data_IF_262501933214
#
_entry.id   IF_262501933214
#
_cell.length_a   1.000
_cell.length_b   1.000
_cell.length_c   1.000
_cell.angle_alpha   90.00
_cell.angle_beta   90.00
_cell.angle_gamma   90.00
#
_symmetry.space_group_name_H-M   'P 1'
#
loop_
_entity.id
_entity.type
_entity.pdbx_description
1 polymer ?
#
# COMPACT_ATOMS: atom_id res chain seq x y z
N UNK A 1 2.70 55.70 -2.12
CA UNK A 1 3.71 55.09 -1.86
C UNK A 1 4.66 54.78 -3.64
N UNK A 2 6.04 55.66 -3.43
CA UNK A 2 6.78 55.95 -4.73
C UNK A 2 7.07 53.94 -4.94
N UNK A 3 6.25 53.49 -5.91
CA UNK A 3 6.83 52.08 -6.68
C UNK A 3 8.56 52.19 -6.70
N UNK A 4 8.98 51.14 -6.20
CA UNK A 4 10.19 51.15 -6.11
C UNK A 4 10.82 50.41 -8.04
N UNK A 5 12.07 51.25 -8.79
CA UNK A 5 12.59 50.30 -9.86
C UNK A 5 12.71 48.79 -9.73
N UNK A 6 12.11 48.29 -10.57
CA UNK A 6 12.41 47.11 -10.55
C UNK A 6 13.66 46.51 -10.88
N UNK A 7 14.54 47.72 -11.17
CA UNK A 7 16.28 47.16 -11.57
C UNK A 7 16.70 47.39 -10.31
N UNK A 8 16.20 48.29 -9.45
CA UNK A 8 16.73 48.55 -8.19
C UNK A 8 16.18 47.42 -7.51
N UNK A 9 15.04 46.82 -7.62
CA UNK A 9 15.16 45.78 -6.14
C UNK A 9 15.25 44.30 -7.30
N UNK A 10 15.92 43.95 -8.10
CA UNK A 10 16.84 42.95 -8.48
C UNK A 10 18.25 43.69 -8.38
N UNK A 11 18.74 44.90 -8.03
CA UNK A 11 20.16 45.15 -8.03
C UNK A 11 21.04 45.03 -8.94
N UNK A 12 20.64 45.11 -10.20
CA UNK A 12 20.85 45.12 -11.74
C UNK A 12 21.18 46.63 -12.61
N UNK A 13 21.62 47.03 -13.68
CA UNK A 13 21.69 48.05 -14.30
C UNK A 13 20.46 48.06 -15.59
N UNK A 14 20.12 48.97 -15.68
CA UNK A 14 19.05 49.29 -16.60
C UNK A 14 19.27 48.83 -17.89
N UNK A 15 20.86 48.63 -18.56
CA UNK A 15 21.04 47.86 -19.87
C UNK A 15 21.54 46.65 -19.27
N UNK A 16 21.09 45.97 -18.18
CA UNK A 16 21.40 44.26 -17.86
C UNK A 16 20.97 43.47 -18.91
N UNK A 17 22.02 42.17 -19.67
CA UNK A 17 21.54 41.34 -20.22
C UNK A 17 20.22 40.51 -19.36
N UNK A 18 19.62 39.50 -20.58
CA UNK A 18 18.70 38.96 -19.86
C UNK A 18 19.42 37.69 -18.61
N UNK A 19 20.68 37.09 -19.04
CA UNK A 19 20.97 36.00 -18.05
C UNK A 19 21.69 36.63 -17.24
N UNK A 20 21.50 38.11 -16.60
CA UNK A 20 22.41 38.88 -15.50
C UNK A 20 20.91 39.50 -14.89
N UNK A 21 19.83 40.09 -15.23
CA UNK A 21 18.53 39.27 -14.94
C UNK A 21 18.31 38.18 -14.33
N UNK A 22 18.11 37.21 -14.35
CA UNK A 22 17.70 35.83 -14.24
C UNK A 22 18.87 35.11 -13.17
N UNK A 23 20.20 35.69 -13.28
CA UNK A 23 20.88 35.75 -12.07
C UNK A 23 20.40 35.93 -10.98
N UNK A 24 20.36 37.23 -11.21
CA UNK A 24 19.80 38.24 -9.73
C UNK A 24 19.21 37.72 -9.48
N UNK A 25 17.80 37.86 -10.10
CA UNK A 25 16.30 37.03 -9.39
C UNK A 25 16.67 35.67 -9.12
N UNK A 26 17.47 34.65 -9.10
CA UNK A 26 18.13 33.75 -8.80
C UNK A 26 18.87 33.62 -7.34
N UNK A 27 18.90 34.79 -6.98
CA UNK A 27 20.34 34.71 -6.03
C UNK A 27 19.04 35.38 -4.59
N UNK A 28 17.93 36.04 -5.21
CA UNK A 28 17.12 36.96 -4.20
C UNK A 28 15.86 35.52 -3.59
N UNK A 29 15.91 34.95 -4.98
CA UNK A 29 14.92 33.54 -4.42
C UNK A 29 15.09 33.01 -3.48
N UNK A 30 16.30 32.35 -4.06
CA UNK A 30 17.66 31.30 -2.49
C UNK A 30 17.21 32.41 -1.29
N UNK A 31 17.40 33.70 -0.85
CA UNK A 31 17.79 34.26 -0.21
C UNK A 31 16.54 34.39 0.75
N UNK A 32 15.62 35.05 -0.12
CA UNK A 32 14.12 35.51 0.66
C UNK A 32 13.28 34.14 0.28
N UNK A 33 13.77 32.85 0.18
CA UNK A 33 12.55 31.81 -0.06
C UNK A 33 12.04 31.32 0.97
N UNK A 34 11.01 31.07 1.11
CA UNK A 34 9.61 30.66 2.56
C UNK A 34 10.23 29.81 3.29
N UNK A 35 11.01 28.41 2.69
CA UNK A 35 11.23 27.37 3.38
C UNK A 35 12.53 27.95 4.25
N UNK A 36 13.19 28.81 3.85
CA UNK A 36 14.17 29.18 4.51
C UNK A 36 14.21 30.26 5.49
N UNK A 37 13.04 31.32 5.21
CA UNK A 37 12.29 32.18 6.26
C UNK A 37 11.17 32.02 6.92
N UNK A 38 11.10 30.96 7.31
CA UNK A 38 9.76 30.51 7.74
C UNK A 38 9.34 31.79 8.58
N UNK A 39 7.94 32.28 8.65
CA UNK A 39 7.16 33.18 9.30
C UNK A 39 8.34 34.89 9.59
N UNK A 40 8.98 35.05 8.52
CA UNK A 40 9.68 36.47 8.27
C UNK A 40 8.67 37.32 7.42
N UNK A 41 7.43 38.09 7.54
CA UNK A 41 6.85 39.19 6.62
C UNK A 41 8.38 39.87 5.74
N UNK A 42 9.30 40.20 6.02
CA UNK A 42 9.86 41.27 4.93
C UNK A 42 10.37 40.42 4.02
N UNK A 43 11.16 39.02 4.38
CA UNK A 43 11.29 37.96 3.80
C UNK A 43 10.41 37.85 2.82
N UNK A 44 9.18 37.84 3.10
CA UNK A 44 8.16 37.01 1.90
C UNK A 44 7.63 38.41 0.93
N UNK A 45 8.18 39.98 1.40
CA UNK A 45 7.75 40.89 0.93
C UNK A 45 8.75 41.06 -0.36
N UNK A 46 10.19 41.22 0.07
CA UNK A 46 11.02 41.02 -0.80
C UNK A 46 10.88 39.96 -1.82
N UNK A 47 10.43 39.00 -1.43
CA UNK A 47 10.20 37.53 -2.30
C UNK A 47 9.03 37.87 -3.50
N UNK A 48 7.98 38.64 -3.13
CA UNK A 48 7.15 39.02 -4.24
C UNK A 48 7.65 39.95 -4.65
N UNK A 49 8.25 41.15 -4.13
CA UNK A 49 9.00 42.24 -4.90
C UNK A 49 10.09 41.49 -6.19
N UNK A 50 10.76 40.53 -5.69
CA UNK A 50 11.77 40.14 -6.87
C UNK A 50 10.87 39.57 -7.61
N UNK A 51 9.86 38.10 -7.62
CA UNK A 51 9.36 37.69 -8.73
C UNK A 51 8.16 38.28 -9.50
N UNK A 52 8.00 39.67 -8.93
CA UNK A 52 7.13 40.88 -9.78
C UNK A 52 8.37 41.57 -11.04
N UNK A 53 9.43 41.81 -9.82
CA UNK A 53 10.85 42.60 -11.18
C UNK A 53 11.08 41.53 -12.07
N UNK A 54 11.14 40.17 -12.10
CA UNK A 54 11.87 39.55 -12.71
C UNK A 54 10.44 39.44 -14.09
N UNK A 55 9.66 39.02 -13.03
CA UNK A 55 8.08 38.74 -14.59
C UNK A 55 7.99 40.03 -15.16
N UNK A 56 7.99 41.08 -15.00
CA UNK A 56 8.42 41.92 -15.79
C UNK A 56 9.68 42.46 -16.60
N UNK A 57 10.90 41.73 -16.17
CA UNK A 57 12.01 42.32 -16.76
C UNK A 57 12.43 40.98 -17.69
N UNK A 58 11.88 40.34 -17.36
CA UNK A 58 12.21 38.76 -18.20
C UNK A 58 11.93 38.86 -19.89
N UNK A 59 10.90 39.46 -19.94
CA UNK A 59 9.89 39.38 -21.44
C UNK A 59 10.62 40.86 -22.01
N UNK A 60 10.93 40.78 -23.23
CA UNK A 60 11.26 41.91 -23.79
C UNK A 60 10.26 43.03 -24.29
N UNK A 61 8.79 42.57 -24.06
CA UNK A 61 8.01 43.62 -24.81
C UNK A 61 7.59 44.42 -23.24
N UNK A 62 7.56 43.30 -22.54
CA UNK A 62 7.03 43.90 -20.54
C UNK A 62 8.05 45.22 -20.35
N UNK A 63 9.58 44.01 -20.54
CA UNK A 63 10.76 45.15 -20.13
C UNK A 63 10.60 46.91 -21.08
N UNK A 64 10.31 46.76 -22.50
CA UNK A 64 10.01 48.02 -23.21
C UNK A 64 9.46 48.90 -22.99
N UNK A 65 8.02 48.05 -22.49
CA UNK A 65 6.74 48.82 -22.45
C UNK A 65 6.72 49.44 -20.65
N UNK A 66 7.78 48.81 -19.55
CA UNK A 66 7.94 49.71 -18.66
C UNK A 66 9.39 50.48 -18.58
N UNK A 67 9.88 50.11 -19.65
CA UNK A 67 11.17 51.52 -19.57
C UNK A 67 10.50 52.72 -20.21
N UNK A 68 9.89 52.58 -21.10
CA UNK A 68 8.87 53.57 -21.40
C UNK A 68 7.82 54.67 -21.13
N UNK A 69 7.03 53.55 -19.90
CA UNK A 69 5.78 54.32 -19.16
C UNK A 69 5.83 54.62 -17.87
N UNK A 70 7.06 53.52 -17.12
CA UNK A 70 7.13 52.98 -15.50
C UNK A 70 6.21 52.53 -14.99
N UNK A 71 5.64 51.75 -16.15
CA UNK A 71 4.17 50.75 -15.56
C UNK A 71 4.18 49.52 -16.54
N UNK A 72 4.40 48.53 -15.68
CA UNK A 72 4.46 46.91 -16.59
C UNK A 72 2.97 46.97 -17.54
N UNK A 73 2.25 47.35 -17.15
CA UNK A 73 0.75 47.15 -18.48
C UNK A 73 0.16 48.70 -18.47
N UNK A 74 0.32 49.32 -19.41
CA UNK A 74 -0.32 50.67 -19.86
C UNK A 74 -1.78 50.55 -20.08
N UNK A 75 -2.35 49.65 -20.08
CA UNK A 75 -3.85 49.43 -20.34
C UNK A 75 -4.45 49.34 -19.31
N UNK A 76 -4.14 49.17 -17.65
CA UNK A 76 -4.98 49.35 -16.43
C UNK A 76 -5.51 48.01 -15.68
N UNK A 77 -5.48 46.79 -16.58
CA UNK A 77 -6.06 46.09 -16.01
C UNK A 77 -5.17 44.24 -15.83
N UNK A 78 -4.32 45.23 -15.48
CA UNK A 78 -3.42 43.69 -15.00
C UNK A 78 -2.89 44.24 -13.39
N UNK A 79 -3.51 44.66 -12.45
CA UNK A 79 -3.23 44.36 -11.13
C UNK A 79 -4.03 43.53 -10.18
N UNK A 80 -3.41 42.31 -10.49
CA UNK A 80 -3.79 41.19 -9.64
C UNK A 80 -2.85 41.02 -8.75
N UNK A 81 -3.11 42.18 -7.19
CA UNK A 81 -2.34 42.20 -6.15
C UNK A 81 -2.62 40.23 -5.32
N UNK A 82 -1.33 40.19 -5.40
CA UNK A 82 -1.24 38.77 -4.98
C UNK A 82 -1.08 38.97 -3.26
N UNK A 83 -2.01 38.14 -3.14
CA UNK A 83 -2.54 38.53 -1.90
C UNK A 83 -1.96 37.32 -0.71
N UNK A 84 -1.68 36.30 -1.25
CA UNK A 84 -0.97 34.62 -0.51
C UNK A 84 0.35 34.34 -1.55
N UNK A 85 1.42 33.86 -0.86
CA UNK A 85 2.18 32.93 -1.16
C UNK A 85 2.21 32.13 -2.42
N UNK A 86 1.18 31.48 -1.65
CA UNK A 86 0.19 30.15 -2.77
C UNK A 86 0.24 30.63 -3.63
N UNK A 87 -0.56 31.79 -3.86
CA UNK A 87 -1.14 32.05 -5.09
C UNK A 87 0.03 32.19 -6.07
N UNK A 88 1.43 32.71 -5.79
CA UNK A 88 2.44 32.89 -6.81
C UNK A 88 3.48 31.98 -6.88
N UNK A 89 2.78 30.57 -6.40
CA UNK A 89 3.41 29.35 -6.55
C UNK A 89 2.71 28.85 -6.93
N UNK A 90 1.55 29.30 -7.65
CA UNK A 90 0.48 28.31 -8.49
C UNK A 90 0.63 28.86 -9.89
N UNK A 91 0.74 30.13 -9.95
CA UNK A 91 0.69 30.99 -11.39
C UNK A 91 2.48 30.96 -11.34
N UNK A 92 3.13 31.08 -11.28
CA UNK A 92 4.64 30.53 -11.19
C UNK A 92 5.52 28.97 -11.13
N UNK A 93 4.37 27.99 -11.06
CA UNK A 93 5.09 26.40 -11.21
C UNK A 93 5.94 26.66 -12.29
N UNK A 94 5.14 26.64 -13.24
CA UNK A 94 6.07 26.62 -14.85
C UNK A 94 7.24 27.00 -15.07
N UNK A 95 7.41 28.40 -14.16
CA UNK A 95 8.62 29.43 -14.21
C UNK A 95 9.90 28.72 -13.16
N UNK A 96 9.06 28.28 -11.86
CA UNK A 96 10.33 27.56 -10.91
C UNK A 96 10.52 26.10 -11.66
N UNK A 97 9.76 25.92 -12.60
CA UNK A 97 10.79 24.16 -13.06
C UNK A 97 11.70 24.26 -13.79
N UNK A 98 11.39 25.79 -14.88
CA UNK A 98 12.83 26.15 -15.63
C UNK A 98 13.80 26.72 -14.74
N UNK A 99 13.82 27.15 -13.99
CA UNK A 99 14.97 28.37 -13.02
C UNK A 99 15.91 26.93 -12.19
N UNK A 100 15.05 26.07 -11.62
CA UNK A 100 15.72 25.52 -10.88
C UNK A 100 16.53 23.99 -11.29
N UNK A 101 16.28 23.87 -12.85
CA UNK A 101 17.09 22.78 -13.15
C UNK A 101 15.87 21.68 -13.72
N UNK A 102 14.45 21.38 -13.22
CA UNK A 102 13.62 20.53 -13.83
C UNK A 102 12.78 21.02 -15.01
N UNK A 103 13.55 22.03 -15.93
CA UNK A 103 12.92 22.41 -16.79
C UNK A 103 13.89 21.58 -18.11
N UNK A 104 13.94 20.46 -18.45
CA UNK A 104 14.53 19.65 -19.53
C UNK A 104 13.44 20.23 -20.98
N UNK A 105 14.25 21.09 -21.94
CA UNK A 105 13.52 21.21 -22.58
C UNK A 105 12.18 20.55 -23.64
N UNK A 106 11.60 21.44 -23.98
CA UNK A 106 10.18 20.61 -24.83
C UNK A 106 10.51 20.26 -26.22
N UNK A 107 11.23 19.35 -25.76
CA UNK A 107 11.17 17.78 -26.77
C UNK A 107 9.49 17.64 -27.34
N UNK A 108 9.29 17.57 -28.10
CA UNK A 108 7.62 16.63 -28.40
C UNK A 108 7.96 15.55 -27.69
N UNK A 109 7.25 15.13 -26.45
CA UNK A 109 6.71 14.24 -25.53
C UNK A 109 5.83 13.69 -26.31
N UNK A 110 6.83 12.12 -27.10
CA UNK A 110 5.86 11.03 -27.08
C UNK A 110 5.66 10.67 -25.64
N UNK A 111 4.65 9.28 -25.41
CA UNK A 111 3.69 9.13 -24.57
C UNK A 111 4.69 8.22 -23.50
N UNK A 112 4.63 9.30 -22.09
CA UNK A 112 5.90 8.98 -21.49
C UNK A 112 5.99 6.80 -20.97
N UNK A 113 6.52 6.54 -20.90
CA UNK A 113 6.47 4.84 -20.00
C UNK A 113 5.65 5.30 -18.47
N UNK A 114 4.73 4.45 -18.50
CA UNK A 114 3.72 4.35 -17.65
C UNK A 114 3.89 2.71 -17.15
N UNK A 115 4.03 2.60 -15.48
CA UNK A 115 3.97 1.16 -14.99
C UNK A 115 2.69 0.49 -14.93
N UNK A 116 2.55 -0.43 -15.51
CA UNK A 116 1.72 -1.51 -15.70
C UNK A 116 0.86 -0.81 -14.45
N UNK A 117 -0.39 -1.84 -13.88
CA UNK A 117 -0.98 -1.97 -12.80
C UNK A 117 -0.65 -3.43 -12.30
N UNK A 118 -1.11 -3.02 -10.60
CA UNK A 118 -0.63 -3.70 -9.97
C UNK A 118 -1.49 -4.96 -9.75
N UNK A 119 -1.85 -6.09 -9.75
CA UNK A 119 -2.91 -7.71 -9.69
C UNK A 119 -2.83 -7.48 -7.92
N UNK A 120 -3.85 -7.94 -7.53
CA UNK A 120 -4.41 -8.98 -6.88
C UNK A 120 -4.57 -10.51 -7.10
N UNK A 121 -4.29 -10.93 -6.41
CA UNK A 121 -4.63 -12.44 -5.92
C UNK A 121 -4.92 -13.14 -4.56
N UNK A 122 -5.98 -13.39 -4.48
CA UNK A 122 -6.35 -14.09 -3.14
C UNK A 122 -5.90 -15.64 -3.73
N UNK A 123 -5.35 -15.97 -2.23
CA UNK A 123 -4.49 -17.69 -2.34
C UNK A 123 -5.10 -18.20 -1.10
N UNK A 124 -5.94 -19.41 -0.74
CA UNK A 124 -6.31 -19.72 0.23
C UNK A 124 -5.60 -21.03 0.42
N UNK A 125 -5.21 -21.06 1.85
CA UNK A 125 -4.01 -21.95 2.31
C UNK A 125 -4.46 -22.79 3.26
N UNK A 126 -4.30 -24.02 3.64
CA UNK A 126 -4.68 -24.52 5.09
C UNK A 126 -3.70 -23.84 6.45
N UNK A 127 -4.58 -24.18 7.65
CA UNK A 127 -4.07 -23.89 8.93
C UNK A 127 -2.41 -24.10 8.58
N UNK A 128 -2.33 -25.40 8.51
CA UNK A 128 -1.18 -26.33 8.66
C UNK A 128 0.08 -26.14 7.90
N UNK A 129 -0.58 -25.74 6.41
CA UNK A 129 0.35 -25.03 5.22
C UNK A 129 0.89 -23.69 6.01
N UNK A 130 -0.26 -22.72 6.16
CA UNK A 130 0.52 -21.53 7.03
C UNK A 130 1.20 -21.93 8.06
N UNK A 131 1.33 -22.75 9.13
CA UNK A 131 2.20 -23.24 10.15
C UNK A 131 3.20 -23.57 9.42
N UNK A 132 3.64 -24.65 8.78
CA UNK A 132 4.92 -25.23 8.18
C UNK A 132 5.20 -24.54 7.11
N UNK A 133 4.75 -23.17 6.58
CA UNK A 133 5.14 -22.76 5.21
C UNK A 133 5.00 -23.92 4.21
N UNK A 134 4.85 -22.90 2.78
CA UNK A 134 4.42 -23.94 1.51
C UNK A 134 5.00 -23.43 0.33
N UNK A 135 4.93 -24.10 -0.58
CA UNK A 135 5.25 -23.48 -1.81
C UNK A 135 4.30 -23.53 -2.94
N UNK A 136 3.53 -22.72 -2.99
CA UNK A 136 2.04 -23.59 -4.32
C UNK A 136 2.36 -22.83 -5.49
N UNK A 137 2.14 -23.35 -6.52
CA UNK A 137 1.75 -22.59 -7.82
C UNK A 137 0.43 -21.65 -7.56
N UNK A 138 0.71 -20.76 -8.69
CA UNK A 138 -1.04 -19.92 -8.64
C UNK A 138 -0.32 -19.42 -10.43
N UNK A 139 -2.05 -19.45 -11.08
CA UNK A 139 -2.23 -19.36 -12.27
C UNK A 139 -2.94 -17.75 -12.44
N UNK A 140 -2.06 -16.69 -12.82
CA UNK A 140 -2.44 -15.33 -13.23
C UNK A 140 -2.57 -15.04 -14.41
N UNK A 141 -3.96 -14.77 -14.61
CA UNK A 141 -4.29 -14.09 -16.17
C UNK A 141 -3.62 -12.68 -15.70
N UNK A 142 -2.87 -12.74 -16.99
CA UNK A 142 -2.56 -11.48 -17.14
C UNK A 142 -2.26 -10.90 -18.69
N UNK A 143 -2.05 -9.42 -19.38
CA UNK A 143 -1.83 -8.88 -20.37
C UNK A 143 -0.15 -9.06 -20.58
N UNK A 144 0.29 -8.99 -22.01
CA UNK A 144 1.21 -9.64 -22.27
C UNK A 144 1.81 -8.71 -23.38
N UNK A 145 2.67 -8.34 -24.04
CA UNK A 145 2.85 -8.26 -25.44
C UNK A 145 2.60 -9.38 -26.70
N UNK A 146 2.36 -9.28 -27.48
CA UNK A 146 1.85 -9.85 -28.23
C UNK A 146 2.66 -11.13 -28.84
N UNK A 147 3.61 -12.33 -28.74
CA UNK A 147 4.87 -12.45 -29.45
C UNK A 147 5.23 -12.97 -30.46
N UNK A 148 3.81 -12.44 -31.54
CA UNK A 148 3.82 -12.74 -33.32
C UNK A 148 4.08 -11.57 -33.22
N UNK A 149 4.03 -10.59 -33.10
CA UNK A 149 4.26 -9.02 -33.46
C UNK A 149 5.32 -8.11 -32.85
N UNK A 150 4.82 -8.43 -31.53
CA UNK A 150 6.28 -7.54 -30.62
C UNK A 150 5.52 -6.11 -30.16
N UNK A 151 4.30 -6.26 -29.67
CA UNK A 151 3.84 -5.19 -29.21
C UNK A 151 3.24 -3.89 -30.26
N UNK A 152 3.29 -4.91 -31.62
CA UNK A 152 3.33 -3.52 -32.97
C UNK A 152 1.76 -3.62 -33.43
N UNK A 153 1.10 -4.58 -32.95
CA UNK A 153 -0.34 -4.88 -33.53
C UNK A 153 -0.32 -5.28 -34.77
N UNK A 154 0.60 -4.98 -35.54
CA UNK A 154 0.61 -5.32 -37.15
C UNK A 154 1.23 -6.25 -37.40
N UNK A 155 0.51 -7.21 -38.88
CA UNK A 155 1.09 -8.14 -39.02
C UNK A 155 2.11 -8.55 -39.51
N UNK A 156 3.10 -9.29 -40.00
CA UNK A 156 4.52 -10.12 -40.56
C UNK A 156 4.54 -8.71 -41.83
N UNK A 157 5.37 -8.02 -42.30
CA UNK A 157 5.45 -7.15 -43.09
C UNK A 157 4.89 -6.21 -43.22
N UNK A 158 3.96 -5.78 -41.94
CA UNK A 158 3.29 -4.86 -42.26
C UNK A 158 3.51 -3.40 -41.05
N UNK A 159 3.43 -2.23 -41.02
CA UNK A 159 3.72 -1.53 -39.79
C UNK A 159 2.35 -0.30 -39.80
N UNK A 160 2.58 0.04 -38.43
CA UNK A 160 2.04 1.31 -37.81
C UNK A 160 2.14 2.51 -39.01
N UNK A 161 1.15 3.18 -39.30
CA UNK A 161 1.62 4.20 -40.34
C UNK A 161 0.44 5.33 -39.58
N UNK A 162 1.34 6.77 -39.61
CA UNK A 162 0.52 8.02 -39.25
C UNK A 162 -0.84 8.08 -39.92
N UNK A 163 -1.80 8.38 -39.06
CA UNK A 163 -3.49 8.38 -39.44
C UNK A 163 -3.57 10.00 -40.49
N UNK A 164 -3.88 9.55 -41.63
CA UNK A 164 -3.83 10.46 -42.62
C UNK A 164 -4.82 11.72 -42.04
N UNK A 165 -5.86 11.38 -41.43
CA UNK A 165 -7.39 12.56 -40.60
C UNK A 165 -6.63 13.34 -39.83
N UNK A 166 -5.36 12.87 -38.66
CA UNK A 166 -5.38 13.58 -37.59
C UNK A 166 -3.45 14.22 -37.92
N UNK A 167 -3.15 13.76 -38.87
CA UNK A 167 -1.83 13.61 -38.98
C UNK A 167 -1.00 12.88 -37.92
N UNK A 168 -1.30 12.02 -37.13
CA UNK A 168 -0.53 11.44 -35.76
C UNK A 168 -0.95 11.76 -34.39
N UNK A 169 -1.77 13.55 -34.46
CA UNK A 169 -2.22 13.74 -33.06
C UNK A 169 -3.41 13.06 -32.03
N UNK A 170 -3.95 12.02 -33.05
CA UNK A 170 -5.06 11.16 -32.41
C UNK A 170 -6.34 11.92 -32.33
N UNK A 171 -6.36 13.00 -32.50
CA UNK A 171 -7.76 14.08 -32.03
C UNK A 171 -8.02 15.53 -32.98
N UNK A 172 -9.40 15.56 -33.48
CA UNK A 172 -9.54 15.93 -34.53
C UNK A 172 -10.08 17.73 -33.83
N UNK A 173 -9.90 18.27 -34.37
CA UNK A 173 -10.81 19.77 -33.87
C UNK A 173 -12.16 20.23 -34.88
N UNK A 174 -13.24 20.11 -33.88
CA UNK A 174 -14.80 20.57 -34.90
C UNK A 174 -14.36 21.66 -34.42
N UNK A 175 -14.90 22.52 -35.26
CA UNK A 175 -15.53 24.41 -35.37
C UNK A 175 -17.11 24.47 -35.40
N UNK A 176 -17.67 24.25 -34.46
CA UNK A 176 -19.49 24.54 -34.32
C UNK A 176 -19.68 25.99 -33.72
N UNK A 177 -19.57 27.16 -34.69
CA UNK A 177 -20.01 28.25 -34.44
C UNK A 177 -18.83 28.81 -33.47
N UNK A 178 -18.26 29.44 -32.55
CA UNK A 178 -17.63 30.28 -31.78
C UNK A 178 -16.50 29.67 -31.42
N UNK A 179 -17.52 28.10 -31.22
CA UNK A 179 -16.72 26.81 -29.98
C UNK A 179 -15.99 26.25 -31.15
N UNK A 180 -14.76 25.70 -30.22
CA UNK A 180 -13.67 24.76 -31.18
C UNK A 180 -13.84 23.54 -29.92
N UNK A 181 -13.79 22.50 -30.49
CA UNK A 181 -14.40 21.13 -29.72
C UNK A 181 -13.42 20.41 -30.14
N UNK A 182 -12.84 19.31 -29.10
CA UNK A 182 -11.30 18.80 -29.90
C UNK A 182 -12.07 16.91 -29.05
N UNK A 183 -11.95 16.49 -30.08
CA UNK A 183 -12.88 14.73 -29.94
C UNK A 183 -11.63 13.81 -30.59
N UNK A 184 -11.78 12.30 -29.98
CA UNK A 184 -10.77 11.36 -31.07
C UNK A 184 -11.08 11.30 -31.96
N UNK A 185 -9.67 11.23 -32.64
CA UNK A 185 -10.08 10.73 -34.55
C UNK A 185 -11.03 9.41 -34.62
N UNK A 186 -12.13 9.93 -35.46
CA UNK A 186 -12.82 8.44 -35.88
C UNK A 186 -12.08 7.58 -36.64
N UNK A 187 -11.11 7.94 -37.59
CA UNK A 187 -10.19 6.75 -38.16
C UNK A 187 -9.34 6.04 -37.09
N UNK A 188 -8.90 6.62 -36.32
CA UNK A 188 -7.57 6.21 -35.38
C UNK A 188 -8.37 6.01 -33.86
N UNK A 189 -9.63 6.37 -33.88
CA UNK A 189 -10.03 6.31 -32.49
C UNK A 189 -8.95 6.82 -31.13
N UNK A 190 -8.20 7.75 -31.89
CA UNK A 190 -7.64 8.57 -30.22
C UNK A 190 -5.91 7.72 -30.61
N UNK A 191 -5.74 7.00 -31.60
CA UNK A 191 -4.29 5.87 -31.39
C UNK A 191 -2.97 6.90 -31.99
N UNK A 192 -3.85 7.89 -33.08
CA UNK A 192 -2.83 8.54 -33.99
C UNK A 192 -2.11 7.78 -34.97
N UNK A 193 -2.39 6.65 -35.11
CA UNK A 193 -1.92 5.96 -35.93
C UNK A 193 -2.87 4.52 -36.73
N UNK A 194 -2.67 3.91 -37.98
CA UNK A 194 -3.49 3.30 -38.55
C UNK A 194 -2.87 1.76 -38.92
N UNK A 195 -3.44 0.62 -38.51
CA UNK A 195 -2.67 -0.74 -39.09
C UNK A 195 -3.22 -0.88 -40.10
N UNK A 196 -2.78 -0.87 -41.71
CA UNK A 196 -3.47 -1.44 -42.43
C UNK A 196 -3.56 -3.52 -42.75
N UNK A 197 -2.64 -3.98 -41.72
CA UNK A 197 -2.91 -5.34 -41.43
C UNK A 197 -2.83 -5.55 -40.19
N UNK A 198 -3.41 -5.60 -39.62
CA UNK A 198 -3.81 -6.19 -38.15
C UNK A 198 -2.93 -7.03 -38.05
N UNK A 199 -2.42 -7.83 -36.85
CA UNK A 199 -1.88 -9.50 -36.67
C UNK A 199 -2.74 -10.10 -36.03
N UNK A 200 -2.76 -11.21 -36.77
CA UNK A 200 -4.14 -12.34 -36.55
C UNK A 200 -4.50 -12.19 -35.19
N UNK A 201 -3.15 -12.42 -34.43
CA UNK A 201 -3.14 -13.08 -32.54
C UNK A 201 -3.99 -12.24 -31.90
N UNK A 202 -3.19 -11.03 -31.90
CA UNK A 202 -3.65 -9.79 -30.92
C UNK A 202 -5.27 -8.96 -32.30
N UNK A 203 -4.98 -9.05 -33.10
CA UNK A 203 -6.24 -8.06 -33.84
C UNK A 203 -6.34 -6.68 -34.15
N UNK A 204 -4.72 -6.52 -33.84
CA UNK A 204 -4.70 -5.26 -33.73
C UNK A 204 -3.80 -4.37 -32.45
N UNK A 205 -4.58 -5.17 -31.25
CA UNK A 205 -4.46 -4.44 -30.02
C UNK A 205 -2.61 -3.98 -29.95
N UNK A 206 -1.79 -5.42 -30.27
CA UNK A 206 -0.10 -5.30 -29.45
C UNK A 206 -0.47 -6.28 -28.67
N UNK A 207 -1.50 -6.77 -27.77
CA UNK A 207 -1.40 -7.32 -26.42
C UNK A 207 -2.41 -8.67 -26.50
N UNK A 208 -1.96 -9.65 -25.74
CA UNK A 208 -2.63 -10.63 -25.68
C UNK A 208 -3.05 -11.04 -23.90
N UNK A 209 -3.96 -11.77 -23.49
CA UNK A 209 -4.42 -12.07 -22.37
C UNK A 209 -3.56 -13.18 -22.29
N UNK A 210 -2.58 -13.63 -21.21
CA UNK A 210 -2.46 -14.94 -20.96
C UNK A 210 -2.14 -14.95 -19.52
N UNK A 211 -2.27 -16.77 -19.31
CA UNK A 211 -2.35 -17.33 -18.01
C UNK A 211 -0.72 -17.65 -17.60
N UNK A 212 -0.02 -17.03 -16.62
CA UNK A 212 1.36 -17.20 -16.14
C UNK A 212 1.16 -18.18 -15.08
N UNK A 213 1.94 -19.11 -15.21
CA UNK A 213 2.03 -20.19 -13.48
C UNK A 213 3.19 -19.35 -12.81
N UNK A 214 3.57 -19.15 -11.87
CA UNK A 214 4.13 -18.71 -11.18
C UNK A 214 4.19 -19.61 -9.38
N UNK A 215 5.52 -20.08 -9.11
CA UNK A 215 5.46 -20.70 -7.90
C UNK A 215 5.69 -19.48 -6.63
N UNK A 216 4.44 -19.53 -5.71
CA UNK A 216 4.45 -18.76 -4.68
C UNK A 216 5.15 -19.48 -3.07
N UNK A 217 6.04 -18.72 -3.04
CA UNK A 217 7.00 -19.38 -1.02
C UNK A 217 5.93 -18.54 -0.06
N UNK A 218 5.36 -19.30 0.75
CA UNK A 218 4.82 -18.92 1.61
C UNK A 218 5.41 -19.44 2.78
N UNK A 219 6.08 -18.57 3.44
CA UNK A 219 6.94 -18.58 5.08
C UNK A 219 6.38 -19.35 6.06
N UNK A 220 6.62 -20.06 7.04
CA UNK A 220 5.88 -20.70 8.04
C UNK A 220 5.42 -19.16 8.86
N UNK A 221 4.62 -19.77 9.59
CA UNK A 221 3.73 -18.81 10.08
C UNK A 221 3.02 -17.45 10.11
N UNK A 222 2.79 -17.64 9.18
CA UNK A 222 2.15 -16.60 8.20
C UNK A 222 0.87 -16.29 8.99
N UNK A 223 -0.14 -15.21 8.77
CA UNK A 223 -1.17 -14.80 9.16
C UNK A 223 -2.25 -14.47 8.17
N UNK A 224 -3.57 -14.94 8.52
CA UNK A 224 -4.46 -14.24 7.26
C UNK A 224 -4.59 -13.01 7.20
N UNK A 225 -4.68 -12.85 5.81
CA UNK A 225 -4.78 -11.55 4.90
C UNK A 225 -3.29 -11.01 5.08
N UNK A 226 -2.37 -12.13 5.03
CA UNK A 226 -0.87 -11.32 4.89
C UNK A 226 -0.91 -11.50 3.57
N UNK A 227 -0.03 -10.27 3.22
CA UNK A 227 0.45 -9.88 1.50
C UNK A 227 1.64 -10.09 1.38
N UNK A 228 1.55 -10.90 0.12
CA UNK A 228 2.56 -11.17 -0.31
C UNK A 228 3.08 -10.68 -1.77
N UNK A 229 4.28 -9.61 -1.95
CA UNK A 229 4.42 -8.91 -2.91
C UNK A 229 5.50 -9.95 -4.06
N UNK A 230 5.26 -10.05 -5.02
CA UNK A 230 5.60 -10.36 -6.27
C UNK A 230 6.30 -9.07 -7.31
N UNK A 231 6.99 -9.11 -7.27
CA UNK A 231 7.54 -7.70 -8.32
C UNK A 231 7.55 -8.10 -9.44
N UNK A 232 7.27 -6.86 -10.72
CA UNK A 232 6.66 -7.15 -11.75
C UNK A 232 6.01 -8.51 -12.59
N UNK A 233 5.31 -8.98 -11.62
CA UNK A 233 4.56 -9.76 -12.03
C UNK A 233 3.04 -9.28 -12.28
N UNK A 234 2.74 -8.48 -11.91
CA UNK A 234 1.46 -7.44 -12.55
C UNK A 234 1.46 -7.35 -13.68
N UNK A 235 0.44 -6.08 -13.85
CA UNK A 235 0.08 -5.80 -15.54
C UNK A 235 1.17 -5.44 -16.22
N UNK A 236 1.17 -5.73 -17.64
CA UNK A 236 1.91 -4.83 -18.60
C UNK A 236 2.08 -3.40 -18.42
N UNK A 237 3.30 -2.37 -18.35
CA UNK A 237 4.05 -1.22 -18.43
C UNK A 237 3.18 -0.71 -19.99
N UNK A 238 2.60 0.35 -20.63
CA UNK A 238 2.38 1.11 -21.60
C UNK A 238 3.93 1.78 -21.89
N UNK A 239 3.94 2.32 -23.34
CA UNK A 239 5.11 2.97 -23.76
C UNK A 239 6.15 2.67 -23.00
N UNK A 240 6.61 1.28 -23.06
CA UNK A 240 7.58 0.96 -22.60
C UNK A 240 8.22 1.01 -21.03
N UNK A 241 7.28 0.95 -20.32
CA UNK A 241 6.93 1.07 -19.05
C UNK A 241 7.44 -0.37 -18.11
N UNK A 242 7.68 -0.07 -16.88
CA UNK A 242 7.66 -1.47 -16.48
C UNK A 242 6.40 -2.33 -16.20
N UNK A 243 6.39 -3.24 -16.09
CA UNK A 243 5.46 -3.94 -15.30
C UNK A 243 4.50 -3.47 -14.02
N UNK A 244 3.97 -3.56 -13.50
CA UNK A 244 3.26 -3.79 -12.20
C UNK A 244 3.69 -5.20 -11.52
N UNK A 245 3.01 -4.83 -10.12
CA UNK A 245 3.63 -6.04 -8.78
C UNK A 245 1.89 -7.11 -8.61
N UNK A 246 2.42 -8.22 -8.46
CA UNK A 246 1.58 -9.22 -8.11
C UNK A 246 1.51 -9.62 -6.51
N UNK A 247 0.05 -8.89 -6.07
CA UNK A 247 0.43 -9.20 -4.48
C UNK A 247 -0.92 -10.02 -4.55
N UNK A 248 -0.20 -11.44 -3.74
CA UNK A 248 -0.93 -12.62 -3.84
C UNK A 248 -1.18 -11.93 -1.71
N UNK A 249 -2.82 -12.07 -1.60
CA UNK A 249 -3.33 -11.98 -0.12
C UNK A 249 -3.97 -13.62 0.19
N UNK A 250 -2.66 -13.89 1.14
CA UNK A 250 -3.25 -15.45 2.02
C UNK A 250 -4.90 -15.43 2.45
N UNK A 251 -5.32 -16.66 2.70
CA UNK A 251 -6.92 -16.54 3.46
C UNK A 251 -6.09 -17.92 4.03
N UNK A 252 -6.25 -17.75 5.52
CA UNK A 252 -5.79 -19.22 5.65
C UNK A 252 -6.91 -19.68 6.61
N UNK A 253 -7.72 -20.90 6.21
CA UNK A 253 -8.39 -21.58 6.94
C UNK A 253 -8.41 -22.30 8.19
N UNK A 254 -9.62 -22.02 8.91
CA UNK A 254 -9.36 -22.13 10.20
C UNK A 254 -9.00 -24.24 10.63
N UNK A 255 -8.57 -24.06 11.63
CA UNK A 255 -8.30 -25.93 12.07
C UNK A 255 -9.22 -26.48 12.97
N UNK A 256 -9.77 -27.36 13.04
CA UNK A 256 -10.62 -27.79 13.76
C UNK A 256 -10.49 -28.12 15.01
N UNK A 257 -9.04 -28.32 15.25
CA UNK A 257 -7.88 -28.80 16.41
C UNK A 257 -7.91 -27.57 17.02
N UNK A 258 -6.96 -26.99 16.52
CA UNK A 258 -6.14 -25.58 17.01
C UNK A 258 -6.71 -24.44 16.77
N UNK A 259 -7.05 -23.45 17.96
CA UNK A 259 -7.10 -22.00 17.97
C UNK A 259 -5.85 -21.26 17.40
N UNK A 260 -5.46 -20.54 16.97
CA UNK A 260 -4.36 -19.26 16.86
C UNK A 260 -4.64 -17.96 17.77
N UNK A 261 -3.76 -17.45 18.46
CA UNK A 261 -3.79 -16.64 19.42
C UNK A 261 -2.44 -15.94 18.66
N UNK A 262 -2.07 -14.71 17.80
CA UNK A 262 -1.03 -14.44 17.44
C UNK A 262 -0.02 -15.57 16.66
N UNK A 263 0.94 -15.75 17.60
CA UNK A 263 2.12 -16.90 17.22
C UNK A 263 1.75 -18.17 18.35
N UNK A 264 1.02 -18.29 19.16
CA UNK A 264 0.48 -18.98 20.00
C UNK A 264 -0.59 -19.69 19.61
N UNK A 265 -0.64 -21.12 20.05
CA UNK A 265 -2.00 -22.59 19.66
C UNK A 265 -2.50 -22.09 20.60
N UNK A 266 -3.68 -22.15 20.63
CA UNK A 266 -4.40 -22.91 21.98
C UNK A 266 -5.27 -24.07 21.48
N UNK A 267 -5.17 -24.69 22.45
CA UNK A 267 -5.70 -26.39 22.26
C UNK A 267 -6.93 -26.70 23.74
N UNK A 268 -8.17 -26.99 23.40
CA UNK A 268 -8.84 -27.29 24.47
C UNK A 268 -8.79 -28.65 24.79
N UNK A 269 -8.42 -29.60 25.83
CA UNK A 269 -8.59 -30.76 26.20
C UNK A 269 -9.47 -30.87 27.21
N UNK A 270 -10.51 -31.84 26.69
CA UNK A 270 -11.11 -32.01 27.88
C UNK A 270 -11.12 -33.13 28.63
N UNK A 271 -11.00 -33.09 29.77
CA UNK A 271 -10.73 -34.16 30.88
C UNK A 271 -11.91 -34.72 31.59
N UNK A 272 -12.10 -35.79 32.46
CA UNK A 272 -13.09 -36.15 33.30
C UNK A 272 -13.41 -35.38 34.85
N UNK A 273 -14.12 -35.69 35.30
CA UNK A 273 -13.78 -35.44 36.58
C UNK A 273 -13.17 -36.00 37.57
N UNK A 274 -13.37 -37.32 37.42
CA UNK A 274 -12.27 -38.40 38.26
C UNK A 274 -10.30 -38.07 38.01
N UNK A 275 -10.26 -37.80 36.56
CA UNK A 275 -9.42 -37.04 35.97
C UNK A 275 -8.42 -36.05 36.51
N UNK A 276 -9.56 -34.73 36.21
CA UNK A 276 -9.03 -33.44 36.78
C UNK A 276 -9.09 -33.66 38.79
N UNK A 277 -9.67 -34.59 39.19
CA UNK A 277 -9.12 -34.94 40.74
C UNK A 277 -8.35 -35.27 41.11
N UNK A 278 -8.16 -36.47 40.42
CA UNK A 278 -6.88 -37.60 41.18
C UNK A 278 -5.46 -37.35 40.18
N UNK A 279 -5.98 -36.26 39.00
CA UNK A 279 -4.71 -36.11 38.11
C UNK A 279 -4.26 -37.21 36.65
N UNK A 280 -3.78 -36.72 35.89
CA UNK A 280 -4.06 -38.07 34.79
C UNK A 280 -2.82 -37.12 34.08
N UNK A 281 -2.48 -37.90 32.98
CA UNK A 281 -1.12 -37.99 31.97
C UNK A 281 -2.23 -37.88 30.38
N UNK A 282 -2.38 -36.95 29.74
CA UNK A 282 -3.18 -37.35 28.14
C UNK A 282 -2.09 -36.83 27.49
N UNK A 283 -2.79 -37.65 26.06
CA UNK A 283 -1.81 -37.04 24.86
C UNK A 283 -2.65 -36.01 23.96
N UNK A 284 -2.12 -35.30 23.38
CA UNK A 284 -2.36 -34.16 22.68
C UNK A 284 -1.77 -34.17 21.65
N UNK A 285 -2.29 -33.99 20.57
CA UNK A 285 -2.16 -33.71 18.98
C UNK A 285 -1.27 -32.65 18.88
N UNK A 286 -0.10 -32.41 17.61
CA UNK A 286 0.59 -31.94 17.49
C UNK A 286 0.66 -31.57 15.86
N UNK A 287 0.98 -29.87 16.10
CA UNK A 287 0.81 -29.61 14.45
C UNK A 287 1.50 -30.98 13.25
N UNK A 288 2.38 -31.51 13.64
CA UNK A 288 2.51 -31.83 13.04
C UNK A 288 1.85 -33.49 12.72
N UNK A 289 1.72 -34.29 11.94
CA UNK A 289 1.08 -34.86 11.37
C UNK A 289 1.46 -36.62 12.33
N UNK A 290 0.65 -36.97 13.17
CA UNK A 290 1.10 -38.49 13.63
C UNK A 290 1.67 -38.01 15.05
N UNK A 291 2.57 -36.87 15.82
CA UNK A 291 2.95 -36.45 16.39
C UNK A 291 2.11 -36.20 17.68
N UNK A 292 2.24 -36.70 18.96
CA UNK A 292 1.29 -36.61 20.01
C UNK A 292 2.72 -36.01 21.16
N UNK A 293 1.89 -35.26 21.71
CA UNK A 293 2.30 -34.75 23.46
C UNK A 293 2.23 -34.72 24.51
N UNK A 294 2.71 -35.43 25.61
CA UNK A 294 2.62 -35.77 26.51
C UNK A 294 2.27 -34.69 27.55
N UNK A 295 1.02 -34.31 28.29
CA UNK A 295 1.03 -33.40 29.43
C UNK A 295 0.57 -34.25 30.67
N UNK A 296 1.07 -33.86 31.41
CA UNK A 296 0.94 -34.10 33.00
C UNK A 296 0.27 -32.96 33.57
N UNK A 297 -1.07 -33.91 33.63
CA UNK A 297 -2.10 -32.58 34.68
C UNK A 297 -2.51 -33.15 36.11
N UNK A 298 -1.70 -32.21 36.67
CA UNK A 298 -1.89 -32.56 38.17
C UNK A 298 -3.25 -32.43 38.77
N UNK A 299 -3.30 -32.84 40.27
CA UNK A 299 -4.39 -33.60 40.33
C UNK A 299 -4.75 -32.28 41.04
N UNK A 300 -6.69 -31.95 41.04
CA UNK A 300 -7.08 -31.23 41.96
C UNK A 300 -7.16 -29.77 40.72
N UNK A 301 -6.45 -30.09 39.30
CA UNK A 301 -6.81 -29.14 37.94
C UNK A 301 -8.50 -28.70 37.80
N UNK A 302 -8.40 -27.03 37.94
CA UNK A 302 -9.92 -26.90 37.90
C UNK A 302 -9.66 -26.65 36.14
N UNK A 303 -11.27 -26.21 35.79
CA UNK A 303 -12.16 -26.11 34.70
C UNK A 303 -11.51 -24.67 33.92
N UNK A 304 -10.85 -24.63 32.82
CA UNK A 304 -10.12 -23.45 32.43
C UNK A 304 -9.05 -23.20 32.91
N UNK A 305 -8.53 -24.00 33.69
CA UNK A 305 -6.91 -23.91 33.62
C UNK A 305 -5.80 -23.98 32.31
N UNK A 306 -5.21 -23.22 32.31
CA UNK A 306 -3.98 -23.15 30.79
C UNK A 306 -2.78 -23.75 30.91
N UNK A 307 -1.95 -24.51 30.70
CA UNK A 307 -1.08 -25.02 30.59
C UNK A 307 -0.10 -24.99 29.64
N UNK A 308 0.95 -24.41 29.48
CA UNK A 308 1.92 -23.56 27.80
C UNK A 308 2.97 -24.53 28.10
N UNK A 309 3.30 -25.28 26.68
CA UNK A 309 3.95 -25.68 26.49
C UNK A 309 5.26 -25.49 25.26
N UNK A 310 6.04 -24.85 25.62
CA UNK A 310 6.98 -23.82 25.29
C UNK A 310 7.14 -24.19 23.82
N UNK A 311 7.77 -23.45 23.08
CA UNK A 311 7.82 -23.99 21.56
C UNK A 311 7.46 -24.55 20.80
N UNK A 312 6.27 -25.13 21.06
CA UNK A 312 5.28 -25.97 20.41
C UNK A 312 3.96 -25.29 19.56
N UNK A 313 3.87 -23.73 19.60
CA UNK A 313 3.47 -22.86 18.77
C UNK A 313 4.04 -22.91 17.45
N UNK A 314 3.32 -21.90 16.65
CA UNK A 314 3.32 -20.94 15.55
C UNK A 314 4.78 -20.64 15.32
N UNK A 315 5.61 -20.77 13.88
CA UNK A 315 7.01 -19.86 13.43
C UNK A 315 6.88 -18.45 13.33
N UNK A 316 7.65 -17.67 14.02
CA UNK A 316 7.58 -16.09 13.41
C UNK A 316 7.91 -16.31 12.42
N UNK A 317 7.25 -15.55 11.19
CA UNK A 317 7.90 -15.33 9.73
C UNK A 317 8.57 -14.47 10.27
N UNK A 318 9.97 -15.10 9.27
CA UNK A 318 11.46 -14.55 9.10
C UNK A 318 12.17 -15.17 10.11
N UNK A 319 11.88 -15.47 11.10
CA UNK A 319 12.84 -15.57 12.32
C UNK A 319 12.61 -16.97 12.86
N UNK A 320 13.77 -17.13 13.42
CA UNK A 320 13.72 -18.62 14.53
C UNK A 320 13.13 -18.68 16.07
N UNK A 321 12.20 -18.17 15.89
CA UNK A 321 11.77 -18.40 17.37
C UNK A 321 9.96 -18.73 16.97
N UNK A 322 9.52 -19.57 17.99
CA UNK A 322 8.67 -20.19 18.01
C UNK A 322 7.32 -19.63 18.99
N UNK A 323 6.11 -19.92 19.01
CA UNK A 323 5.36 -19.22 19.76
C UNK A 323 5.04 -20.62 20.63
N UNK A 324 4.21 -20.77 21.64
CA UNK A 324 3.74 -21.80 22.84
C UNK A 324 2.49 -22.24 22.26
N UNK A 325 2.34 -23.44 22.79
CA UNK A 325 1.14 -23.78 22.63
C UNK A 325 0.11 -24.20 24.14
N UNK A 326 -0.78 -23.30 23.84
CA UNK A 326 -2.04 -23.07 25.64
C UNK A 326 -2.68 -24.23 25.29
N UNK A 327 -2.39 -24.92 26.45
CA UNK A 327 -3.68 -26.53 26.48
C UNK A 327 -4.67 -25.87 27.36
N UNK A 328 -5.74 -25.32 27.03
CA UNK A 328 -7.04 -25.14 28.37
C UNK A 328 -7.58 -26.24 28.60
N UNK A 329 -7.84 -26.67 30.07
CA UNK A 329 -8.28 -28.10 30.32
C UNK A 329 -9.97 -27.69 30.79
N UNK A 330 -10.66 -28.17 30.16
CA UNK A 330 -12.29 -28.29 30.30
C UNK A 330 -12.54 -29.91 30.91
N UNK A 331 -13.01 -29.41 32.21
CA UNK A 331 -13.65 -30.42 32.55
C UNK A 331 -15.26 -30.70 32.49
N UNK A 332 -15.62 -31.89 31.72
CA UNK A 332 -16.70 -32.58 31.47
C UNK A 332 -16.88 -33.31 32.66
N UNK A 333 -18.62 -33.04 33.05
CA UNK A 333 -19.21 -33.72 33.90
C UNK A 333 -19.61 -34.85 33.54
N UNK A 334 -19.93 -35.91 33.77
CA UNK A 334 -20.52 -37.45 32.94
C UNK A 334 -22.22 -37.01 33.15
N UNK A 335 -23.05 -36.60 32.19
CA UNK A 335 -24.15 -37.14 31.45
C UNK A 335 -25.04 -37.89 32.30
N UNK A 336 -24.73 -39.22 31.64
CA UNK A 336 -25.25 -40.40 32.02
C UNK A 336 -24.48 -41.09 32.91
N UNK A 337 -24.71 -41.68 34.20
CA UNK A 337 -23.95 -42.57 35.52
C UNK A 337 -24.80 -43.49 35.74
N UNK A 338 -24.15 -45.05 35.77
CA UNK A 338 -24.72 -45.80 35.91
C UNK A 338 -24.86 -46.17 37.31
N UNK A 339 -25.72 -46.77 37.57
CA UNK A 339 -25.95 -46.89 39.48
C UNK A 339 -25.12 -46.81 40.32
N UNK A 340 -24.38 -47.25 40.04
CA UNK A 340 -23.11 -47.49 41.16
C UNK A 340 -21.79 -46.88 41.01
N UNK A 341 -21.80 -45.58 39.40
CA UNK A 341 -21.09 -44.84 39.53
C UNK A 341 -22.05 -43.66 40.54
N UNK A 342 -23.49 -43.63 40.55
CA UNK A 342 -24.08 -42.28 41.37
C UNK A 342 -24.12 -42.67 42.75
N UNK A 343 -23.88 -43.86 43.16
CA UNK A 343 -23.49 -44.85 44.38
C UNK A 343 -22.67 -43.85 45.19
N UNK A 344 -21.50 -44.31 44.34
CA UNK A 344 -19.67 -43.57 44.59
C UNK A 344 -19.86 -42.12 44.82
N UNK A 345 -20.19 -41.56 44.00
CA UNK A 345 -20.61 -40.24 44.16
C UNK A 345 -21.13 -39.32 45.24
N UNK A 346 -22.72 -40.10 45.20
CA UNK A 346 -23.06 -39.42 46.53
C UNK A 346 -22.58 -40.26 47.82
N UNK A 347 -21.68 -41.08 47.79
CA UNK A 347 -20.99 -41.30 48.95
C UNK A 347 -19.12 -40.43 49.53
N UNK A 348 -19.09 -39.92 48.21
CA UNK A 348 -17.89 -39.13 47.97
C UNK A 348 -18.35 -37.67 48.12
N UNK A 349 -19.80 -37.06 47.96
CA UNK A 349 -19.97 -36.43 48.46
C UNK A 349 -20.36 -36.36 50.16
N UNK A 350 -20.80 -37.05 50.93
CA UNK A 350 -20.94 -37.32 51.95
C UNK A 350 -19.64 -36.90 52.77
N UNK A 351 -18.65 -37.97 52.36
CA UNK A 351 -17.18 -37.30 52.82
C UNK A 351 -16.64 -36.31 52.68
N UNK A 352 -17.25 -35.51 51.79
CA UNK A 352 -16.61 -34.27 51.48
C UNK A 352 -17.41 -32.91 52.35
N UNK A 353 -18.68 -33.43 52.45
CA UNK A 353 -19.08 -32.20 53.86
C UNK A 353 -19.02 -32.87 55.11
N UNK A 354 -18.72 -33.86 55.31
CA UNK A 354 -17.90 -34.16 56.75
C UNK A 354 -16.56 -33.72 57.03
N UNK A 355 -15.81 -33.43 55.27
CA UNK A 355 -14.37 -33.24 55.91
C UNK A 355 -14.39 -31.40 55.91
N UNK A 356 -15.63 -30.53 55.43
CA UNK A 356 -15.57 -29.48 55.31
C UNK A 356 -16.53 -28.74 56.84
N UNK A 357 -17.33 -29.64 57.27
CA UNK A 357 -17.51 -29.59 58.50
C UNK A 357 -16.26 -29.53 59.56
N UNK A 358 -15.62 -30.51 59.50
CA UNK A 358 -14.14 -30.55 60.65
C UNK A 358 -13.07 -29.35 59.92
N UNK A 359 -13.06 -29.11 58.96
CA UNK A 359 -11.97 -27.60 58.54
C UNK A 359 -12.86 -26.38 58.93
N UNK A 360 -14.61 -26.23 59.21
CA UNK A 360 -15.21 -25.28 60.01
C UNK A 360 -15.14 -25.43 61.52
N UNK A 361 -15.24 -26.15 61.76
CA UNK A 361 -14.97 -26.55 63.49
C UNK A 361 -13.65 -26.10 63.80
N UNK A 362 -12.52 -26.71 63.00
CA UNK A 362 -11.35 -26.34 63.71
C UNK A 362 -11.20 -24.25 63.13
N UNK A 363 -11.85 -23.81 62.03
CA UNK A 363 -11.61 -22.42 61.72
C UNK A 363 -12.26 -22.22 63.21
N UNK A 364 -13.52 -22.02 63.46
CA UNK A 364 -14.28 -21.68 64.77
C UNK A 364 -13.65 -21.79 65.96
N UNK A 365 -12.92 -22.50 66.10
CA UNK A 365 -12.35 -23.12 67.42
C UNK A 365 -11.00 -22.13 67.13
N UNK A 366 -10.14 -22.12 66.21
CA UNK A 366 -8.85 -21.16 66.05
C UNK A 366 -9.60 -19.55 66.21
N UNK A 367 -10.91 -19.37 65.88
CA UNK A 367 -11.29 -17.92 66.33
C UNK A 367 -11.84 -17.83 67.48
N UNK A 368 -11.64 -18.69 68.49
CA UNK A 368 -12.43 -18.58 69.87
C UNK A 368 -14.22 -18.47 69.83
N UNK A 369 -14.72 -18.58 68.56
CA UNK A 369 -16.22 -18.91 68.55
C UNK A 369 -16.93 -20.28 68.96
N UNK A 370 -17.04 -20.30 70.08
CA UNK A 370 -17.78 -21.49 70.38
C UNK A 370 -19.00 -21.54 71.31
#
# INVERSE_FOLDING_TARGET
MSQRDYYEILGVAKDASEDEIKRAYRKLALKYHPDHNPDNPEAEQKFKEAAEAYDVLRNPERRANYDRFGTADPSGMGGAGFTNAEDIFSQFGDIFGDIFGFGGHARSRGPRPQQGDDLRYNLTISFREAAKGVEKPIRVPRHMECPECGGSGAAKGSSRETCKQCGGSGQVAMRQGFMQFVQPCPSCHGRGYTIPKPCPKCKGEGIVETVRELSVRIPAGVYDGARLRLRGEGEMGVHGGPNGDLYVVLHVEEDDVFERDDQNLIYTATITFPQAALGTRIQIPSLNEGETLDLDIPKGTQSGKVFTIRNKGLKYPGQNRMGDLLVQVLVKTPTKLSSKQEELLREFEKLSEEQGKGIFDKVKKAMGMD
#
